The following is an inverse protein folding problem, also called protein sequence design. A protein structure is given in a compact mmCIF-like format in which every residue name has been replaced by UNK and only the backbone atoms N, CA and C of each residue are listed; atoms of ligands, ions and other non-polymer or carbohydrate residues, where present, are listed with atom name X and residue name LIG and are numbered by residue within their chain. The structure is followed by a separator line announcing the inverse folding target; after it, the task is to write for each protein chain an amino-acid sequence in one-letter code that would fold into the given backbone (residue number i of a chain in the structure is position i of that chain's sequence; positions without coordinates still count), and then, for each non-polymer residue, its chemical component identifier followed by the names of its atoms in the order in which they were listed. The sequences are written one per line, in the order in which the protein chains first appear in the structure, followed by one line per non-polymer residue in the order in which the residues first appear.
data_IF_352758052588
#
_entry.id   IF_352758052588
#
_cell.length_a   1.000
_cell.length_b   1.000
_cell.length_c   1.000
_cell.angle_alpha   90.00
_cell.angle_beta   90.00
_cell.angle_gamma   90.00
#
_symmetry.space_group_name_H-M   'P 1'
#
loop_
_entity.id
_entity.type
_entity.pdbx_description
1 polymer ?
#
# COMPACT_ATOMS: atom_id res chain seq x y z
N UNK A 1 -7.74 9.42 -42.45
CA UNK A 1 -8.52 8.89 -41.75
C UNK A 1 -9.73 10.30 -41.51
N UNK A 2 -11.40 9.89 -42.03
CA UNK A 2 -12.09 10.86 -41.50
C UNK A 2 -12.90 10.75 -40.32
N UNK A 3 -13.37 12.05 -39.49
CA UNK A 3 -14.51 12.18 -38.63
C UNK A 3 -15.22 10.91 -38.00
N UNK A 4 -15.85 10.22 -39.11
CA UNK A 4 -16.80 8.95 -39.21
C UNK A 4 -15.48 7.32 -39.29
N UNK A 5 -14.57 7.39 -39.70
CA UNK A 5 -13.77 6.31 -39.39
C UNK A 5 -13.09 6.24 -37.99
N UNK A 6 -12.66 7.76 -37.64
CA UNK A 6 -12.40 7.89 -36.17
C UNK A 6 -13.24 7.45 -34.79
N UNK A 7 -14.40 7.95 -34.90
CA UNK A 7 -15.63 6.97 -34.18
C UNK A 7 -15.90 5.60 -34.55
N UNK A 8 -15.73 4.91 -35.60
CA UNK A 8 -15.84 3.64 -35.74
C UNK A 8 -15.06 2.46 -35.40
N UNK A 9 -13.39 3.06 -35.45
CA UNK A 9 -12.10 2.34 -35.78
C UNK A 9 -11.87 1.76 -34.34
N UNK A 10 -12.43 2.64 -33.00
CA UNK A 10 -11.78 2.56 -31.61
C UNK A 10 -12.70 1.85 -30.78
N UNK A 11 -14.02 1.41 -31.56
CA UNK A 11 -15.11 1.09 -30.43
C UNK A 11 -15.60 -0.59 -30.30
N UNK A 12 -15.86 -1.09 -31.22
CA UNK A 12 -16.37 -2.40 -31.10
C UNK A 12 -15.35 -3.46 -30.32
N UNK A 13 -14.20 -3.45 -30.76
CA UNK A 13 -13.72 -5.05 -30.42
C UNK A 13 -13.23 -4.53 -28.62
N UNK A 14 -13.13 -3.05 -28.32
CA UNK A 14 -13.17 -2.77 -26.86
C UNK A 14 -14.33 -3.17 -26.07
N UNK A 15 -15.58 -2.34 -26.78
CA UNK A 15 -16.69 -2.75 -26.59
C UNK A 15 -17.12 -4.13 -26.31
N UNK A 16 -16.46 -5.01 -26.63
CA UNK A 16 -17.05 -6.83 -26.41
C UNK A 16 -16.18 -6.82 -25.26
N UNK A 17 -14.88 -6.66 -25.81
CA UNK A 17 -13.57 -7.25 -24.73
C UNK A 17 -14.33 -6.75 -23.09
N UNK A 18 -14.90 -5.61 -23.10
CA UNK A 18 -15.50 -4.66 -21.79
C UNK A 18 -16.75 -5.87 -21.04
N UNK A 19 -17.85 -5.96 -21.84
CA UNK A 19 -18.57 -6.84 -21.51
C UNK A 19 -18.49 -8.06 -21.42
N UNK A 20 -17.68 -8.60 -22.24
CA UNK A 20 -16.81 -10.08 -21.29
C UNK A 20 -16.33 -10.21 -20.45
N UNK A 21 -15.72 -8.64 -20.24
CA UNK A 21 -14.73 -8.55 -18.86
C UNK A 21 -15.85 -8.32 -17.66
N UNK A 22 -16.93 -7.58 -17.64
CA UNK A 22 -17.95 -7.41 -17.26
C UNK A 22 -18.86 -8.51 -16.78
N UNK A 23 -18.63 -9.41 -17.88
CA UNK A 23 -19.74 -10.92 -17.47
C UNK A 23 -18.89 -12.00 -16.76
N UNK A 24 -18.10 -11.64 -16.74
CA UNK A 24 -16.39 -12.74 -16.31
C UNK A 24 -16.24 -12.58 -14.87
N UNK A 25 -16.73 -10.81 -14.59
CA UNK A 25 -16.56 -10.85 -12.96
C UNK A 25 -17.81 -10.57 -12.40
N UNK A 26 -18.67 -11.14 -13.12
CA UNK A 26 -20.24 -11.16 -12.60
C UNK A 26 -19.99 -12.65 -11.71
N UNK A 27 -19.26 -14.14 -12.55
CA UNK A 27 -19.38 -14.90 -12.81
C UNK A 27 -17.99 -15.45 -11.70
N UNK A 28 -17.39 -14.94 -11.08
CA UNK A 28 -16.14 -15.16 -10.33
C UNK A 28 -17.19 -14.70 -8.93
N UNK A 29 -15.95 -16.38 -7.73
CA UNK A 29 -16.44 -16.61 -6.63
C UNK A 29 -16.11 -14.82 -5.66
N UNK A 30 -16.70 -14.56 -4.47
CA UNK A 30 -16.57 -13.42 -3.96
C UNK A 30 -15.37 -13.34 -3.24
N UNK A 31 -14.48 -14.48 -3.37
CA UNK A 31 -13.37 -14.73 -2.93
C UNK A 31 -12.26 -14.24 -4.04
N UNK A 32 -12.63 -14.32 -5.13
CA UNK A 32 -11.85 -14.58 -6.80
C UNK A 32 -12.36 -13.31 -7.20
N UNK A 33 -13.12 -11.79 -6.65
CA UNK A 33 -13.17 -10.30 -6.75
C UNK A 33 -12.14 -9.64 -5.86
N UNK A 34 -11.42 -10.42 -4.76
CA UNK A 34 -10.40 -9.69 -3.61
C UNK A 34 -9.12 -9.84 -5.08
N UNK A 35 -8.22 -8.57 -4.69
CA UNK A 35 -7.09 -8.95 -6.09
C UNK A 35 -6.28 -8.31 -4.58
N UNK A 36 -4.61 -8.63 -5.03
CA UNK A 36 -3.41 -8.10 -4.07
C UNK A 36 -2.58 -7.53 -5.59
N UNK A 37 -2.47 -6.00 -4.58
CA UNK A 37 -1.88 -5.01 -5.06
C UNK A 37 -0.16 -4.84 -4.69
N UNK A 38 0.47 -4.73 -5.60
CA UNK A 38 2.04 -4.24 -5.31
C UNK A 38 2.04 -2.80 -6.06
N UNK A 39 2.62 -2.21 -5.15
CA UNK A 39 3.24 -0.72 -5.61
C UNK A 39 4.38 -0.58 -4.95
N UNK A 40 5.71 -0.72 -6.35
CA UNK A 40 7.12 -0.56 -6.24
C UNK A 40 8.07 -0.10 -6.87
N UNK A 41 9.29 0.29 -6.44
CA UNK A 41 9.96 1.19 -7.24
C UNK A 41 10.55 2.41 -6.67
N UNK A 42 11.81 2.98 -6.85
CA UNK A 42 12.58 3.90 -6.11
C UNK A 42 11.43 5.24 -6.57
N UNK A 43 10.50 5.50 -7.56
CA UNK A 43 10.27 6.51 -7.70
C UNK A 43 8.98 6.96 -6.60
N UNK A 44 9.14 8.09 -6.52
CA UNK A 44 7.71 9.05 -5.47
C UNK A 44 6.68 8.69 -6.09
N UNK A 45 5.67 8.02 -4.92
CA UNK A 45 4.40 7.89 -5.13
C UNK A 45 3.60 6.59 -4.77
N UNK A 46 3.84 5.90 -3.77
CA UNK A 46 4.06 4.47 -3.67
C UNK A 46 2.77 4.78 -2.46
N UNK A 47 3.47 5.55 -1.72
CA UNK A 47 2.43 5.62 -0.32
C UNK A 47 1.42 6.66 -1.05
N UNK A 48 1.70 7.80 -1.08
CA UNK A 48 0.41 8.09 -1.68
C UNK A 48 -0.63 7.70 -2.83
N UNK A 49 0.01 6.93 -3.51
CA UNK A 49 -1.15 6.13 -4.69
C UNK A 49 -2.11 5.34 -3.46
N UNK A 50 -1.24 4.71 -2.69
CA UNK A 50 -2.45 3.75 -1.72
C UNK A 50 -3.26 4.64 -0.86
N UNK A 51 -2.90 5.85 -0.63
CA UNK A 51 -3.24 6.59 0.33
C UNK A 51 -4.33 7.09 -0.34
N UNK A 52 -4.69 7.54 -1.73
CA UNK A 52 -5.71 7.94 -2.51
C UNK A 52 -7.06 6.64 -2.97
N UNK A 53 -6.38 5.57 -2.60
CA UNK A 53 -7.06 3.88 -2.75
C UNK A 53 -7.40 4.23 -1.60
N UNK A 54 -7.23 4.32 -0.32
CA UNK A 54 -8.19 4.35 1.10
C UNK A 54 -8.64 5.34 1.25
N UNK A 55 -8.53 6.32 0.06
CA UNK A 55 -9.94 7.62 0.21
C UNK A 55 -11.12 6.98 -0.53
N UNK A 56 -10.65 6.37 -1.91
CA UNK A 56 -11.58 6.08 -2.72
C UNK A 56 -12.48 4.46 -1.95
N UNK A 57 -11.53 3.91 -1.86
CA UNK A 57 -12.63 2.89 -0.54
C UNK A 57 -13.63 3.24 0.19
N UNK A 58 -12.46 4.38 1.60
CA UNK A 58 -13.62 5.20 2.68
C UNK A 58 -14.88 5.64 2.09
N UNK A 59 -14.95 6.54 0.59
CA UNK A 59 -16.07 7.38 -0.42
C UNK A 59 -17.39 6.37 -0.27
N UNK A 60 -16.57 4.92 -1.02
CA UNK A 60 -17.58 3.88 -1.46
C UNK A 60 -18.31 3.19 -0.36
N UNK A 61 -17.75 3.44 1.31
CA UNK A 61 -18.43 2.77 2.71
C UNK A 61 -17.60 1.60 2.80
N UNK A 62 -16.49 1.75 2.41
CA UNK A 62 -15.74 0.76 3.11
C UNK A 62 -14.68 0.69 3.89
N UNK A 63 -14.56 -0.66 4.85
CA UNK A 63 -13.63 -0.61 5.98
C UNK A 63 -12.09 -0.51 5.53
N UNK A 64 -11.51 0.54 5.86
CA UNK A 64 -9.94 0.54 5.60
C UNK A 64 -8.73 0.18 7.15
N UNK A 65 -7.98 -0.74 6.69
CA UNK A 65 -6.92 -0.87 7.73
C UNK A 65 -5.67 -0.68 7.28
N UNK A 66 -5.05 0.62 7.66
CA UNK A 66 -3.48 1.33 7.10
C UNK A 66 -2.11 0.20 8.41
N UNK A 67 -1.51 -0.76 7.54
CA UNK A 67 -0.21 -0.92 8.64
C UNK A 67 1.15 -0.18 8.05
N UNK A 68 1.57 0.27 8.96
CA UNK A 68 3.03 1.22 8.21
C UNK A 68 3.94 0.85 8.56
N UNK A 69 4.79 0.23 8.21
CA UNK A 69 5.93 -0.24 8.54
C UNK A 69 7.54 0.59 8.42
N UNK A 70 7.99 0.88 9.58
CA UNK A 70 9.44 1.45 9.64
C UNK A 70 9.17 2.87 9.60
N UNK A 71 7.80 2.96 9.91
CA UNK A 71 7.01 4.48 9.93
C UNK A 71 6.70 4.92 11.69
N UNK A 72 7.63 5.00 12.39
CA UNK A 72 7.96 5.77 13.78
C UNK A 72 6.56 6.69 14.20
N UNK A 73 6.06 6.29 15.54
CA UNK A 73 5.04 7.79 16.13
C UNK A 73 5.45 7.52 17.61
N UNK A 74 5.89 8.31 18.26
CA UNK A 74 5.77 8.25 19.57
C UNK A 74 5.34 8.86 20.48
N UNK A 75 3.98 8.88 19.95
CA UNK A 75 3.04 9.60 20.70
C UNK A 75 2.71 10.81 20.77
N UNK A 76 3.59 11.53 20.45
CA UNK A 76 3.70 13.27 20.77
C UNK A 76 3.96 14.04 19.33
N UNK A 77 4.95 13.28 18.56
CA UNK A 77 5.94 14.41 17.57
C UNK A 77 5.02 12.86 16.19
N UNK A 78 4.18 13.65 15.19
CA UNK A 78 3.87 13.48 14.12
C UNK A 78 4.20 13.95 12.83
N UNK A 79 5.37 12.74 12.12
CA UNK A 79 5.91 13.17 10.86
C UNK A 79 5.20 12.39 10.23
N UNK A 80 3.82 12.24 9.61
CA UNK A 80 3.56 11.53 8.52
C UNK A 80 2.18 12.77 8.29
N UNK A 81 2.18 13.28 7.57
CA UNK A 81 0.58 14.07 7.64
C UNK A 81 -0.39 13.43 7.63
N UNK A 82 -0.66 12.39 6.38
CA UNK A 82 -1.52 11.63 5.88
C UNK A 82 -2.20 11.14 7.61
N UNK A 83 -1.49 10.84 8.54
CA UNK A 83 -2.24 9.95 9.65
C UNK A 83 -2.70 11.41 10.22
N UNK A 84 -2.88 12.67 10.10
CA UNK A 84 -3.30 13.38 10.53
C UNK A 84 -4.72 13.71 10.07
N UNK A 85 -5.02 13.73 9.15
CA UNK A 85 -6.16 13.52 8.19
C UNK A 85 -6.74 12.18 8.23
N UNK A 86 -6.19 11.10 8.46
CA UNK A 86 -7.02 9.73 8.93
C UNK A 86 -7.34 9.50 10.13
N UNK A 87 -6.46 10.13 10.89
CA UNK A 87 -7.39 10.30 12.28
C UNK A 87 -8.39 10.74 12.43
N UNK A 88 -8.46 12.15 11.92
CA UNK A 88 -10.01 12.42 12.14
C UNK A 88 -11.44 12.04 11.21
N UNK A 89 -10.53 11.90 10.12
CA UNK A 89 -11.70 10.81 9.17
C UNK A 89 -12.25 9.54 10.67
N UNK A 90 -11.39 9.19 11.46
CA UNK A 90 -11.61 8.15 12.18
C UNK A 90 -13.23 8.66 13.08
N UNK A 91 -12.25 10.08 13.84
CA UNK A 91 -13.48 10.75 14.43
C UNK A 91 -14.29 10.60 14.33
N UNK A 92 -14.64 11.32 12.86
CA UNK A 92 -16.10 11.49 12.50
C UNK A 92 -17.10 10.49 12.08
N UNK A 93 -16.16 9.13 12.35
CA UNK A 93 -16.95 7.84 11.93
C UNK A 93 -16.63 7.38 10.98
N UNK A 94 -15.79 7.66 9.98
CA UNK A 94 -15.20 6.91 8.68
C UNK A 94 -14.26 5.45 9.61
N UNK A 95 -14.85 4.30 8.66
CA UNK A 95 -14.41 2.79 9.79
C UNK A 95 -12.87 2.91 8.65
N UNK A 96 -11.84 3.71 9.55
CA UNK A 96 -10.39 3.60 8.72
C UNK A 96 -9.56 3.35 10.19
N UNK A 97 -8.66 2.31 10.39
CA UNK A 97 -7.78 2.08 11.36
C UNK A 97 -6.49 2.05 10.62
N UNK A 98 -5.52 2.98 11.37
CA UNK A 98 -3.88 2.69 11.15
C UNK A 98 -3.18 2.22 12.24
N UNK A 99 -2.09 1.66 12.02
CA UNK A 99 -0.90 1.14 12.86
C UNK A 99 0.18 1.33 12.03
N UNK A 100 0.70 2.70 13.03
CA UNK A 100 2.22 2.83 12.62
C UNK A 100 3.00 2.06 13.05
N UNK A 101 4.08 1.47 12.80
CA UNK A 101 4.51 0.14 13.17
C UNK A 101 6.70 0.05 13.23
N UNK A 102 6.96 1.53 13.41
CA UNK A 102 7.92 1.95 13.22
C UNK A 102 8.86 2.22 14.55
N UNK A 103 10.47 2.24 14.72
CA UNK A 103 10.93 3.16 16.00
C UNK A 103 11.26 4.96 15.42
N UNK A 104 11.29 5.20 15.91
CA UNK A 104 11.54 7.12 15.90
C UNK A 104 12.92 6.92 14.90
N UNK A 105 13.13 7.41 13.95
CA UNK A 105 14.48 7.12 12.85
C UNK A 105 15.08 8.70 12.49
N UNK A 106 13.98 9.80 13.21
CA UNK A 106 14.19 11.29 13.12
C UNK A 106 14.87 11.74 14.26
N UNK A 107 16.69 12.08 14.41
CA UNK A 107 16.97 12.57 15.13
C UNK A 107 16.54 14.35 15.82
N UNK A 108 16.89 14.41 16.91
CA UNK A 108 17.05 15.97 17.46
C UNK A 108 17.19 17.20 16.27
N UNK A 109 18.17 16.70 15.65
CA UNK A 109 19.53 17.63 14.69
C UNK A 109 18.13 17.88 13.47
N UNK A 110 17.03 17.03 12.96
CA UNK A 110 16.49 16.74 11.80
C UNK A 110 16.76 15.82 10.65
N UNK A 111 18.24 14.98 11.28
CA UNK A 111 18.66 13.85 10.43
C UNK A 111 18.00 13.26 10.75
N UNK A 112 18.40 11.74 9.66
CA UNK A 112 18.17 10.22 10.20
C UNK A 112 18.51 9.49 10.24
N UNK A 113 18.51 8.33 11.19
CA UNK A 113 19.09 6.92 11.76
C UNK A 113 18.78 6.27 10.87
N UNK A 114 20.05 5.35 10.19
CA UNK A 114 20.03 3.94 9.25
C UNK A 114 20.34 3.36 10.00
N UNK A 115 21.34 2.97 10.99
CA UNK A 115 21.47 1.73 11.88
C UNK A 115 20.01 1.45 12.30
N UNK A 116 19.41 0.07 12.35
CA UNK A 116 18.74 -0.61 12.94
C UNK A 116 19.19 -0.84 14.44
N UNK A 117 18.14 -0.82 15.30
CA UNK A 117 18.23 -1.39 16.98
C UNK A 117 17.00 -1.92 16.78
N UNK A 118 17.17 -2.64 18.24
CA UNK A 118 16.64 -3.96 18.56
C UNK A 118 14.86 -3.53 18.81
N UNK A 119 14.31 -2.48 18.90
CA UNK A 119 13.46 -1.72 18.78
C UNK A 119 12.39 -1.64 17.48
N UNK A 120 13.39 -1.43 16.51
CA UNK A 120 12.98 -1.33 14.71
C UNK A 120 12.65 -2.70 15.01
N UNK A 121 13.37 -3.64 15.26
CA UNK A 121 13.02 -5.48 14.73
C UNK A 121 11.75 -5.47 15.78
N UNK A 122 11.54 -5.36 17.02
CA UNK A 122 10.45 -5.52 17.98
C UNK A 122 8.93 -4.93 16.79
N UNK A 123 9.36 -3.27 16.32
CA UNK A 123 8.40 -2.67 16.35
C UNK A 123 7.62 -3.38 14.38
N UNK A 124 9.00 -3.64 13.85
CA UNK A 124 8.43 -4.55 12.82
C UNK A 124 7.84 -5.67 12.76
N UNK A 125 7.96 -6.42 13.55
CA UNK A 125 7.66 -7.91 14.17
C UNK A 125 5.78 -7.55 14.83
N UNK A 126 6.03 -6.34 15.65
CA UNK A 126 4.80 -5.97 16.06
C UNK A 126 3.71 -5.53 14.73
N UNK A 127 4.52 -5.21 13.38
CA UNK A 127 3.47 -4.91 12.07
C UNK A 127 3.10 -6.32 11.81
N UNK A 128 4.32 -7.10 11.93
CA UNK A 128 3.36 -8.85 11.12
C UNK A 128 2.19 -9.24 12.20
N UNK A 129 2.98 -9.11 13.29
CA UNK A 129 1.45 -9.51 14.11
C UNK A 129 0.17 -8.82 13.83
N UNK A 130 -0.02 -7.60 14.10
CA UNK A 130 -1.16 -6.93 13.52
C UNK A 130 -1.75 -6.97 12.00
N UNK A 131 -0.87 -7.16 10.66
CA UNK A 131 -1.13 -7.48 9.77
C UNK A 131 -1.61 -9.13 9.81
N UNK A 132 -1.17 -10.04 10.22
CA UNK A 132 -1.31 -10.90 10.42
C UNK A 132 -3.23 -11.52 11.27
N UNK A 133 -3.54 -10.44 12.25
CA UNK A 133 -4.62 -10.46 12.88
C UNK A 133 -5.48 -10.07 12.26
N UNK A 134 -5.21 -8.61 11.26
CA UNK A 134 -6.01 -8.27 10.36
C UNK A 134 -6.75 -9.51 9.32
N UNK A 135 -5.89 -10.00 8.38
CA UNK A 135 -5.84 -11.43 7.70
C UNK A 135 -6.88 -12.27 8.05
N UNK A 136 -6.57 -12.19 9.47
CA UNK A 136 -7.45 -13.51 10.23
C UNK A 136 -8.95 -13.40 10.98
N UNK A 137 -8.75 -11.72 11.08
CA UNK A 137 -10.13 -11.15 12.08
C UNK A 137 -10.68 -10.60 12.10
N UNK A 138 -9.68 -9.88 10.70
CA UNK A 138 -10.51 -8.09 10.64
C UNK A 138 -11.69 -8.11 9.58
N UNK A 139 -12.63 -7.30 10.29
CA UNK A 139 -13.76 -6.88 9.21
C UNK A 139 -13.37 -5.82 8.98
N UNK A 140 -12.75 -5.94 7.48
CA UNK A 140 -12.15 -4.81 6.69
C UNK A 140 -12.08 -5.56 5.34
N UNK A 141 -12.78 -4.34 4.68
CA UNK A 141 -13.12 -4.58 2.64
C UNK A 141 -11.12 -4.14 2.22
N UNK A 142 -10.28 -3.73 2.48
CA UNK A 142 -8.81 -2.98 2.15
C UNK A 142 -8.21 -2.87 2.82
N UNK A 143 -6.94 -3.64 3.17
CA UNK A 143 -5.37 -3.66 3.52
C UNK A 143 -4.40 -3.28 2.98
N UNK A 144 -3.86 -2.04 3.71
CA UNK A 144 -2.91 -1.48 2.98
C UNK A 144 -1.64 -1.79 3.87
N UNK A 145 -0.39 -2.80 3.35
CA UNK A 145 0.56 -3.13 3.89
C UNK A 145 1.59 -1.92 3.84
N UNK A 146 1.65 -0.70 3.98
CA UNK A 146 2.44 0.12 3.54
C UNK A 146 4.14 -0.08 4.29
N UNK A 147 5.15 0.19 3.01
CA UNK A 147 6.42 -0.61 3.38
C UNK A 147 6.99 -1.58 3.77
N UNK A 148 5.88 -2.58 3.90
CA UNK A 148 5.96 -3.94 4.11
C UNK A 148 7.64 -4.74 2.92
N UNK A 149 7.59 -4.20 2.39
CA UNK A 149 8.66 -4.74 0.93
C UNK A 149 9.94 -3.86 1.27
N UNK A 150 9.46 -2.90 1.64
CA UNK A 150 10.79 -2.36 2.12
C UNK A 150 11.36 -2.57 3.28
N UNK A 151 10.79 -3.09 4.10
CA UNK A 151 10.93 -3.52 5.35
C UNK A 151 12.41 -4.69 4.77
N UNK A 152 11.91 -5.12 3.79
CA UNK A 152 12.68 -6.46 3.50
C UNK A 152 13.99 -5.77 3.13
N UNK A 153 14.35 -4.94 2.61
CA UNK A 153 15.14 -4.14 1.63
C UNK A 153 16.24 -3.48 3.47
N UNK A 154 15.29 -2.83 4.17
CA UNK A 154 15.85 -2.28 5.30
C UNK A 154 16.41 -3.60 6.37
N UNK A 155 16.10 -5.05 5.77
CA UNK A 155 16.49 -5.93 6.93
C UNK A 155 15.60 -5.82 7.99
N UNK A 156 14.74 -5.46 8.30
CA UNK A 156 13.60 -5.75 9.38
C UNK A 156 12.60 -7.01 9.49
N UNK A 157 12.99 -7.07 8.32
CA UNK A 157 11.74 -8.57 7.80
C UNK A 157 12.79 -8.91 7.12
N UNK A 158 12.56 -10.80 6.83
CA UNK A 158 12.76 -11.53 5.95
C UNK A 158 11.38 -11.48 5.16
N UNK A 159 12.16 -12.27 3.62
CA UNK A 159 11.09 -12.29 2.76
C UNK A 159 10.07 -13.40 3.15
N UNK A 160 10.38 -14.64 3.58
CA UNK A 160 9.43 -15.58 4.15
C UNK A 160 8.51 -14.67 5.16
N UNK A 161 9.18 -13.82 6.20
CA UNK A 161 7.77 -13.00 6.87
C UNK A 161 6.71 -12.26 6.18
N UNK A 162 6.93 -11.88 5.06
CA UNK A 162 6.21 -11.50 4.01
C UNK A 162 5.22 -12.66 3.17
N UNK A 163 6.37 -13.52 3.02
CA UNK A 163 5.60 -14.52 2.18
C UNK A 163 4.21 -15.69 2.60
N UNK A 164 5.04 -15.74 4.29
CA UNK A 164 3.81 -16.22 4.88
C UNK A 164 2.29 -15.46 5.19
N UNK A 165 2.45 -14.29 5.30
CA UNK A 165 0.95 -13.21 4.79
C UNK A 165 0.74 -13.31 3.93
N UNK A 166 1.43 -13.36 2.72
CA UNK A 166 0.97 -13.51 1.48
C UNK A 166 -0.24 -14.99 1.46
N UNK A 167 0.91 -15.67 1.73
CA UNK A 167 0.08 -17.34 2.13
C UNK A 167 -1.02 -17.48 2.91
N UNK A 168 -1.29 -16.68 4.01
CA UNK A 168 -2.24 -16.72 5.14
C UNK A 168 -3.29 -15.74 4.37
N UNK A 169 -3.32 -14.42 3.74
CA UNK A 169 -4.53 -14.20 3.06
C UNK A 169 -4.60 -14.95 2.01
N UNK A 170 -3.98 -15.71 0.81
CA UNK A 170 -4.52 -16.54 0.14
C UNK A 170 -5.31 -17.37 0.17
N UNK A 171 -5.09 -17.95 1.67
CA UNK A 171 -6.00 -19.68 2.16
C UNK A 171 -7.70 -18.73 1.96
N UNK A 172 -8.12 -17.32 2.24
CA UNK A 172 -9.20 -17.05 2.91
C UNK A 172 -9.24 -15.30 2.42
N UNK A 173 -9.31 -15.08 0.96
CA UNK A 173 -9.28 -14.23 0.08
C UNK A 173 -10.58 -13.54 0.65
N UNK A 174 -10.55 -12.50 1.47
CA UNK A 174 -11.95 -11.75 1.79
C UNK A 174 -12.26 -10.05 1.41
N UNK A 175 -11.01 -9.83 1.29
CA UNK A 175 -10.44 -8.09 0.74
C UNK A 175 -9.39 -7.48 0.24
N UNK A 176 -9.04 -6.65 -0.09
CA UNK A 176 -8.35 -5.85 -1.25
C UNK A 176 -6.71 -5.86 -0.39
N UNK A 177 -5.77 -6.58 -0.81
CA UNK A 177 -4.42 -6.60 -0.03
C UNK A 177 -3.71 -5.34 -0.74
N UNK A 178 -3.24 -4.55 -0.60
CA UNK A 178 -1.92 -3.62 -0.78
C UNK A 178 -0.57 -4.04 -0.03
N UNK A 179 0.52 -4.13 -0.88
CA UNK A 179 2.07 -4.27 -0.57
C UNK A 179 2.25 -2.81 -1.02
N UNK A 180 3.64 -2.32 -0.34
CA UNK A 180 4.32 -1.20 -1.24
C UNK A 180 5.45 -1.39 -0.60
N UNK A 181 6.91 -1.11 -1.75
CA UNK A 181 8.51 -0.97 -1.52
C UNK A 181 8.71 -0.57 -2.40
N UNK A 182 10.37 -0.60 -2.15
CA UNK A 182 11.76 -0.64 -3.38
C UNK A 182 11.61 -1.88 -4.41
N UNK A 183 11.67 -2.67 -4.27
CA UNK A 183 12.36 -3.81 -4.85
C UNK A 183 11.72 -5.09 -4.50
N UNK A 184 11.43 -5.85 -5.52
CA UNK A 184 10.59 -6.82 -5.48
C UNK A 184 12.18 -8.25 -5.32
N UNK A 185 11.89 -9.04 -5.16
CA UNK A 185 12.64 -10.54 -4.90
C UNK A 185 11.98 -11.75 -5.85
N UNK A 186 13.00 -12.35 -6.26
CA UNK A 186 12.41 -13.77 -7.46
C UNK A 186 11.07 -13.90 -7.04
N UNK A 187 9.99 -13.96 -7.92
CA UNK A 187 8.95 -15.01 -7.71
C UNK A 187 7.71 -13.92 -6.68
N UNK A 188 7.97 -12.72 -6.29
CA UNK A 188 7.63 -12.58 -5.53
C UNK A 188 5.90 -11.85 -7.09
N UNK A 189 6.10 -11.06 -7.76
CA UNK A 189 5.56 -10.45 -8.83
C UNK A 189 4.51 -11.06 -9.44
N UNK A 190 5.11 -12.84 -9.22
CA UNK A 190 3.73 -13.57 -9.67
C UNK A 190 3.12 -14.35 -9.26
N UNK A 191 3.06 -13.31 -7.83
CA UNK A 191 2.03 -14.03 -5.94
C UNK A 191 0.81 -12.80 -6.19
N UNK A 192 1.17 -11.66 -7.35
CA UNK A 192 0.44 -10.34 -6.75
C UNK A 192 -0.78 -10.41 -8.55
N UNK A 193 -1.83 -9.96 -8.48
CA UNK A 193 -2.64 -9.65 -9.56
C UNK A 193 -2.70 -8.26 -10.11
N UNK A 194 -2.28 -6.91 -9.35
CA UNK A 194 -1.58 -6.19 -10.15
C UNK A 194 -0.01 -5.63 -9.18
N UNK A 195 0.78 -5.51 -10.22
CA UNK A 195 2.27 -5.14 -9.70
C UNK A 195 2.02 -3.17 -10.78
N UNK A 196 2.25 -2.56 -10.04
CA UNK A 196 2.71 -1.07 -10.46
C UNK A 196 4.18 -0.70 -9.96
N UNK A 197 4.86 -0.33 -11.32
CA UNK A 197 6.07 -0.30 -11.00
C UNK A 197 6.01 1.68 -10.98
N UNK A 198 6.35 2.09 -9.76
CA UNK A 198 6.91 3.54 -9.91
C UNK A 198 8.14 3.96 -10.20
N UNK A 199 8.56 4.39 -11.18
CA UNK A 199 9.83 4.71 -12.07
C UNK A 199 10.46 6.05 -11.27
N UNK A 200 11.65 6.37 -10.87
CA UNK A 200 12.36 7.47 -10.53
C UNK A 200 12.95 8.27 -12.24
N UNK A 201 11.69 9.43 -12.86
CA UNK A 201 12.01 9.70 -14.23
C UNK A 201 13.13 10.84 -13.88
N UNK A 202 12.56 11.83 -13.28
CA UNK A 202 12.99 13.01 -12.56
C UNK A 202 12.52 13.13 -11.01
N UNK A 203 13.49 13.49 -10.21
CA UNK A 203 12.76 13.94 -8.92
C UNK A 203 13.83 14.99 -8.18
N UNK A 204 13.10 16.24 -8.15
CA UNK A 204 13.95 17.64 -7.31
C UNK A 204 14.66 17.34 -6.63
N UNK A 205 14.56 16.07 -5.50
CA UNK A 205 16.11 16.00 -4.41
C UNK A 205 17.11 15.52 -5.22
N UNK A 206 17.21 15.51 -6.57
CA UNK A 206 18.79 14.91 -7.06
C UNK A 206 19.12 16.31 -7.63
N UNK A 207 18.26 17.54 -7.53
CA UNK A 207 18.52 19.14 -7.68
C UNK A 207 18.51 19.75 -6.84
N UNK A 208 18.67 18.87 -5.05
CA UNK A 208 19.34 19.54 -4.08
C UNK A 208 17.82 20.28 -3.31
N UNK A 209 16.79 19.64 -3.70
CA UNK A 209 15.63 20.55 -3.46
C UNK A 209 15.10 19.59 -2.21
N UNK A 210 15.47 19.54 -0.31
CA UNK A 210 15.16 18.87 0.52
C UNK A 210 13.15 18.18 0.72
N UNK A 211 12.91 17.59 1.40
CA UNK A 211 11.96 17.14 1.71
C UNK A 211 10.99 18.45 2.31
N UNK A 212 9.65 18.55 2.24
CA UNK A 212 8.74 19.45 2.29
C UNK A 212 7.41 18.98 3.29
N UNK A 213 6.90 19.75 3.51
CA UNK A 213 5.82 19.43 4.68
C UNK A 213 4.70 19.54 3.50
N UNK A 214 3.77 18.63 3.60
CA UNK A 214 2.17 18.44 2.85
C UNK A 214 2.68 17.94 1.61
N UNK A 215 4.11 17.58 1.08
CA UNK A 215 4.71 17.43 -0.58
C UNK A 215 5.33 15.55 0.19
N UNK A 216 6.12 15.37 0.77
CA UNK A 216 7.31 14.35 1.24
C UNK A 216 6.36 13.81 2.40
N UNK A 217 5.78 14.52 3.51
CA UNK A 217 5.61 13.98 4.89
C UNK A 217 4.29 14.82 5.34
#
# INVERSE_FOLDING_TARGET
MNKEEAKSAGGSKYKEKIKETIEGYKNLTEEDKHMFHIYYGYGKGKTTAVMGLAMRALGAGKRVAIVQFDKGYDGQNEHYAERVILRKLKEIGFPIDIHPTGAERMNSDGTFRFKNTEEDFDEAKRGLDIAKNLILKGEIDLLILDEAIAAVVYHLLTKEDVEKLIELYNKKRRFELVMTGHKLWEGLEAKADLVTELKKVKHYFDEGIPARLGIEF
#
